data_IF_968629746530
#
_entry.id   IF_968629746530
#
_cell.length_a   1.000
_cell.length_b   1.000
_cell.length_c   1.000
_cell.angle_alpha   90.00
_cell.angle_beta   90.00
_cell.angle_gamma   90.00
#
_symmetry.space_group_name_H-M   'P 1'
#
loop_
_entity.id
_entity.type
_entity.pdbx_description
1 polymer ?
#
# COMPACT_ATOMS: atom_id res chain seq x y z
N UNK A 1 -6.34 7.06 -21.53
CA UNK A 1 -5.54 7.69 -20.84
C UNK A 1 -6.04 8.47 -20.11
N UNK A 2 -6.13 7.27 -18.96
CA UNK A 2 -6.96 7.91 -17.88
C UNK A 2 -6.08 9.50 -16.66
N UNK A 3 -6.47 10.47 -16.83
CA UNK A 3 -6.26 12.10 -16.56
C UNK A 3 -5.98 11.57 -14.65
N UNK A 4 -4.67 11.67 -14.92
CA UNK A 4 -4.20 11.42 -13.29
C UNK A 4 -4.25 13.04 -12.35
N UNK A 5 -4.45 14.06 -13.06
CA UNK A 5 -5.10 15.06 -12.57
C UNK A 5 -6.98 14.61 -11.61
N UNK A 6 -7.34 14.09 -12.37
CA UNK A 6 -8.71 13.18 -12.22
C UNK A 6 -9.08 12.37 -10.99
N UNK A 7 -7.85 11.75 -11.02
CA UNK A 7 -7.37 10.80 -9.66
C UNK A 7 -7.52 11.07 -8.46
N UNK A 8 -6.06 12.28 -9.00
CA UNK A 8 -5.80 13.22 -7.44
C UNK A 8 -7.23 14.10 -6.93
N UNK A 9 -8.14 13.96 -7.65
CA UNK A 9 -9.06 15.29 -7.23
C UNK A 9 -10.36 14.20 -6.67
N UNK A 10 -10.32 12.95 -7.21
CA UNK A 10 -10.65 11.97 -6.22
C UNK A 10 -11.02 11.96 -4.76
N UNK A 11 -9.28 11.53 -4.67
CA UNK A 11 -8.88 11.14 -3.81
C UNK A 11 -8.78 12.57 -2.99
N UNK A 12 -8.58 13.59 -3.23
CA UNK A 12 -8.34 15.15 -2.30
C UNK A 12 -9.96 15.22 -2.00
N UNK A 13 -11.34 15.13 -2.28
CA UNK A 13 -12.12 15.18 -2.48
C UNK A 13 -12.65 13.90 -0.80
N UNK A 14 -12.18 12.74 -1.32
CA UNK A 14 -12.09 11.99 -0.28
C UNK A 14 -11.77 12.47 0.85
N UNK A 15 -10.68 12.82 1.21
CA UNK A 15 -10.00 13.73 2.41
C UNK A 15 -10.67 14.69 2.65
N UNK A 16 -11.07 15.95 1.86
CA UNK A 16 -11.75 17.06 2.43
C UNK A 16 -13.17 16.54 2.92
N UNK A 17 -14.10 15.48 2.41
CA UNK A 17 -15.45 15.31 3.09
C UNK A 17 -15.15 14.67 4.26
N UNK A 18 -13.78 14.31 4.73
CA UNK A 18 -14.01 13.29 5.74
C UNK A 18 -14.22 11.55 5.58
N UNK A 19 -14.69 11.08 4.47
CA UNK A 19 -15.04 10.03 4.00
C UNK A 19 -14.29 8.83 3.79
N UNK A 20 -13.03 8.44 4.97
CA UNK A 20 -12.35 7.45 4.01
C UNK A 20 -12.22 6.27 5.06
N UNK A 21 -13.66 5.53 5.19
CA UNK A 21 -13.78 4.58 6.28
C UNK A 21 -12.09 3.23 5.81
N UNK A 22 -11.30 3.50 5.30
CA UNK A 22 -9.82 2.75 5.38
C UNK A 22 -8.90 3.31 6.21
N UNK A 23 -8.96 4.38 6.56
CA UNK A 23 -8.07 5.11 7.34
C UNK A 23 -8.63 5.21 8.75
N UNK A 24 -8.05 3.76 9.19
CA UNK A 24 -8.77 3.34 10.67
C UNK A 24 -7.82 4.49 11.91
N UNK A 25 -6.63 5.14 11.03
CA UNK A 25 -5.77 5.90 12.27
C UNK A 25 -4.79 4.81 13.04
N UNK A 26 -4.71 3.48 12.54
CA UNK A 26 -4.27 2.49 13.29
C UNK A 26 -3.33 1.73 12.38
N UNK A 27 -2.03 1.63 12.62
CA UNK A 27 -1.30 0.57 12.10
C UNK A 27 -1.32 -0.66 11.36
N UNK A 28 -1.31 -1.10 10.38
CA UNK A 28 -1.80 -2.64 10.12
C UNK A 28 -1.04 -4.03 11.45
N UNK A 29 -1.71 -4.31 11.77
CA UNK A 29 -1.52 -5.55 12.49
C UNK A 29 -0.59 -6.39 12.17
N UNK A 30 -1.40 -6.72 10.54
CA UNK A 30 -1.34 -7.60 9.51
C UNK A 30 0.69 -7.16 9.16
N UNK A 31 0.58 -5.96 8.74
CA UNK A 31 2.27 -5.72 8.54
C UNK A 31 3.00 -6.09 9.37
N UNK A 32 2.79 -5.65 10.88
CA UNK A 32 3.70 -6.13 12.07
C UNK A 32 3.77 -7.82 12.00
N UNK A 33 2.93 -8.75 11.72
CA UNK A 33 3.13 -10.22 12.17
C UNK A 33 3.38 -10.48 10.96
N UNK A 34 3.51 -10.18 9.25
CA UNK A 34 4.59 -10.07 8.52
C UNK A 34 6.17 -10.25 8.40
N UNK A 35 6.29 -8.87 9.69
CA UNK A 35 7.84 -8.07 9.40
C UNK A 35 8.16 -9.36 10.60
N UNK A 36 7.82 -9.72 11.93
CA UNK A 36 7.97 -10.51 13.03
C UNK A 36 8.22 -11.71 12.48
N UNK A 37 7.19 -12.69 11.88
CA UNK A 37 7.40 -13.95 11.15
C UNK A 37 8.42 -14.10 10.26
N UNK A 38 8.77 -12.95 9.34
CA UNK A 38 9.70 -12.88 8.13
C UNK A 38 11.38 -12.87 8.72
N UNK A 39 11.09 -11.47 10.07
CA UNK A 39 12.70 -11.42 9.50
C UNK A 39 13.12 -10.39 8.91
N UNK A 40 12.46 -10.00 7.66
CA UNK A 40 12.86 -8.51 7.42
C UNK A 40 13.13 -7.06 8.34
N UNK A 41 14.43 -7.48 7.90
CA UNK A 41 15.18 -6.31 8.58
C UNK A 41 15.05 -4.86 8.13
N UNK A 42 15.20 -4.08 8.84
CA UNK A 42 15.32 -2.41 8.51
C UNK A 42 16.21 -2.47 6.82
N UNK A 43 15.76 -1.66 6.04
CA UNK A 43 15.98 -1.37 4.98
C UNK A 43 15.43 -0.27 4.32
N UNK A 44 15.85 0.28 2.83
CA UNK A 44 15.09 0.87 2.42
C UNK A 44 13.94 0.43 1.97
N UNK A 45 12.79 0.85 2.21
CA UNK A 45 11.11 0.63 2.05
C UNK A 45 10.26 2.15 1.19
N UNK A 46 9.33 1.87 0.54
CA UNK A 46 8.36 2.47 -0.46
C UNK A 46 6.96 2.32 0.30
N UNK A 47 6.10 2.65 1.19
CA UNK A 47 4.80 2.61 0.57
C UNK A 47 3.64 3.28 -0.08
N UNK A 48 2.94 2.37 -0.97
CA UNK A 48 2.02 3.14 -2.41
C UNK A 48 0.94 3.39 -1.42
N UNK A 49 0.22 4.47 -1.72
CA UNK A 49 -1.19 4.79 -1.30
C UNK A 49 -0.89 5.29 -0.07
N UNK A 50 -0.03 5.72 0.34
CA UNK A 50 0.01 5.78 1.53
C UNK A 50 -1.10 6.53 2.58
N UNK A 51 -1.95 7.38 1.98
CA UNK A 51 -3.27 7.94 3.02
C UNK A 51 -2.14 9.31 3.58
N UNK A 52 -2.47 8.73 4.64
CA UNK A 52 -2.15 9.41 6.32
C UNK A 52 -1.00 9.08 6.94
N UNK A 53 -0.31 8.16 6.09
CA UNK A 53 0.64 7.93 6.55
C UNK A 53 0.76 7.22 8.08
N UNK A 54 0.01 6.43 8.03
CA UNK A 54 -0.03 5.70 9.81
C UNK A 54 0.98 4.39 9.38
N UNK A 55 1.04 3.68 8.28
CA UNK A 55 2.03 2.55 7.92
C UNK A 55 3.86 3.01 7.92
N UNK A 56 3.27 3.84 7.08
CA UNK A 56 4.49 4.56 6.54
C UNK A 56 5.48 5.15 8.06
N UNK A 57 4.95 5.89 9.13
CA UNK A 57 5.37 6.27 10.25
C UNK A 57 5.60 5.16 11.18
N UNK A 58 4.79 3.99 10.84
CA UNK A 58 5.67 2.87 11.95
C UNK A 58 6.54 2.61 12.00
N UNK A 59 6.83 1.94 9.79
CA UNK A 59 8.03 1.54 9.36
C UNK A 59 9.22 2.08 9.66
N UNK A 60 9.32 3.76 9.41
CA UNK A 60 10.37 4.51 10.45
C UNK A 60 10.88 4.07 11.48
N UNK A 61 9.87 3.61 12.70
CA UNK A 61 9.64 3.80 13.87
C UNK A 61 10.71 2.33 14.29
N UNK A 62 10.03 1.60 13.02
CA UNK A 62 10.86 0.28 13.24
C UNK A 62 12.38 0.34 12.41
N UNK A 63 13.20 1.39 12.15
CA UNK A 63 13.67 1.63 11.42
C UNK A 63 14.15 1.67 9.95
N UNK A 64 13.53 1.84 9.64
CA UNK A 64 13.09 1.61 7.95
C UNK A 64 13.33 2.40 7.13
N UNK A 65 14.64 2.79 6.50
CA UNK A 65 14.39 4.02 5.10
C UNK A 65 13.18 4.30 4.63
N UNK A 66 11.86 5.49 5.06
CA UNK A 66 11.01 5.21 4.55
C UNK A 66 10.59 6.26 3.35
N UNK A 67 10.39 6.27 2.09
CA UNK A 67 9.65 6.67 1.21
C UNK A 67 7.96 6.41 0.93
N UNK A 68 7.27 7.13 0.95
CA UNK A 68 5.70 7.34 0.81
C UNK A 68 4.84 7.82 -0.07
N UNK A 69 3.97 7.33 -1.13
CA UNK A 69 3.57 8.32 -2.45
C UNK A 69 2.14 7.91 -2.42
N UNK A 70 1.50 8.98 -2.23
CA UNK A 70 0.17 9.23 -2.39
C UNK A 70 -0.12 10.24 -3.34
N UNK A 71 -1.65 10.19 -4.40
CA UNK A 71 -2.15 11.22 -5.27
C UNK A 71 -2.58 12.27 -4.52
N UNK A 72 -2.88 12.29 -3.49
CA UNK A 72 -3.77 13.16 -2.18
C UNK A 72 -2.84 14.13 -1.40
N UNK A 73 -2.46 15.35 -2.34
CA UNK A 73 -1.88 16.34 -1.02
C UNK A 73 -2.38 16.77 0.74
N UNK A 74 -3.59 16.59 0.51
CA UNK A 74 -4.84 16.59 1.44
C UNK A 74 -3.98 15.33 2.54
N UNK A 75 -4.23 14.34 2.15
CA UNK A 75 -3.73 13.05 2.97
C UNK A 75 -2.40 13.04 3.52
N UNK A 76 -1.30 13.60 2.22
CA UNK A 76 0.03 13.92 2.74
C UNK A 76 0.69 15.49 3.48
N UNK A 77 -0.75 15.78 3.78
CA UNK A 77 -0.28 17.01 4.88
C UNK A 77 -0.82 16.61 5.93
N UNK A 78 -1.50 16.04 6.20
CA UNK A 78 -1.75 15.04 7.45
C UNK A 78 -0.59 13.93 7.78
N UNK A 79 -0.16 13.29 7.09
CA UNK A 79 0.81 12.35 6.88
C UNK A 79 2.18 13.04 7.78
N UNK A 80 2.45 14.20 7.29
CA UNK A 80 3.68 14.96 7.58
C UNK A 80 3.53 15.59 8.63
N UNK A 81 1.90 16.02 9.17
CA UNK A 81 1.80 16.12 10.65
C UNK A 81 1.97 15.31 11.86
N UNK A 82 1.38 14.28 11.36
CA UNK A 82 1.62 13.16 12.22
C UNK A 82 3.14 12.56 12.37
N UNK A 83 3.98 12.37 11.19
CA UNK A 83 5.40 12.16 11.21
C UNK A 83 6.34 12.64 12.29
N UNK A 84 5.93 14.17 12.17
CA UNK A 84 6.63 15.39 12.84
C UNK A 84 6.65 15.12 14.24
N UNK A 85 5.33 15.13 14.96
CA UNK A 85 4.54 14.42 16.32
C UNK A 85 5.58 13.42 16.68
N UNK A 86 5.38 12.45 16.16
CA UNK A 86 6.22 11.04 15.95
C UNK A 86 7.34 11.26 16.38
N UNK A 87 8.02 12.36 15.84
CA UNK A 87 9.63 12.88 15.74
C UNK A 87 10.56 11.50 14.65
N UNK A 88 9.72 10.91 13.62
CA UNK A 88 10.09 10.41 12.49
C UNK A 88 10.54 11.08 11.32
N UNK A 89 11.57 10.50 10.32
CA UNK A 89 11.59 11.23 8.88
C UNK A 89 11.43 10.06 7.78
N UNK A 90 10.03 10.59 7.23
CA UNK A 90 9.77 10.13 5.75
C UNK A 90 9.77 10.86 4.97
N UNK A 91 10.19 10.10 3.73
CA UNK A 91 10.07 10.75 2.58
C UNK A 91 8.71 10.76 2.05
N UNK A 92 8.19 12.28 2.12
CA UNK A 92 6.72 11.90 0.90
C UNK A 92 6.49 12.58 -0.06
N UNK A 93 6.24 11.94 -0.83
CA UNK A 93 6.09 12.26 -2.62
C UNK A 93 4.65 11.93 -2.68
N UNK A 94 4.15 13.33 -3.37
CA UNK A 94 3.18 13.76 -3.96
C UNK A 94 2.68 13.31 -5.59
N UNK A 95 2.59 12.31 -5.76
CA UNK A 95 2.74 11.33 -6.95
C UNK A 95 1.43 10.61 -7.40
N UNK A 96 1.11 10.01 -8.71
CA UNK A 96 0.70 9.06 -8.96
C UNK A 96 1.00 7.53 -8.93
N UNK A 97 0.56 6.47 -8.34
CA UNK A 97 1.40 5.21 -8.43
C UNK A 97 1.58 4.45 -9.60
N UNK A 98 0.72 5.23 -10.80
CA UNK A 98 0.35 4.85 -12.17
C UNK A 98 1.22 5.10 -13.10
N UNK A 99 2.56 4.50 -13.72
CA UNK A 99 3.47 4.63 -14.35
C UNK A 99 4.53 5.48 -13.52
N UNK A 100 5.04 6.18 -12.41
CA UNK A 100 5.55 6.50 -11.51
C UNK A 100 6.93 5.76 -11.88
N UNK A 101 7.48 6.92 -11.84
CA UNK A 101 9.28 6.60 -11.80
C UNK A 101 10.07 7.04 -10.83
N UNK A 102 10.31 6.36 -9.70
CA UNK A 102 11.18 6.94 -8.88
C UNK A 102 12.62 7.49 -9.15
N UNK A 103 13.34 8.33 -8.59
CA UNK A 103 14.42 8.82 -8.73
C UNK A 103 15.29 7.79 -7.91
N UNK A 104 16.49 7.28 -8.39
CA UNK A 104 17.22 6.53 -7.56
C UNK A 104 17.07 4.93 -7.66
N UNK A 105 17.82 4.17 -6.67
CA UNK A 105 18.01 2.82 -6.87
C UNK A 105 16.53 2.28 -6.45
N UNK A 106 15.85 0.97 -6.65
CA UNK A 106 15.34 0.55 -6.40
C UNK A 106 14.96 -0.13 -4.67
N UNK A 107 13.63 0.00 -4.31
CA UNK A 107 13.66 -0.51 -2.58
C UNK A 107 13.73 -2.27 -2.59
N UNK A 108 14.06 -2.26 -1.24
CA UNK A 108 13.97 -3.84 -0.85
C UNK A 108 12.94 -4.13 -0.26
N UNK A 109 12.19 -3.35 0.07
CA UNK A 109 10.66 -3.44 0.85
C UNK A 109 9.97 -2.81 0.19
N UNK A 110 8.35 -3.32 -0.43
CA UNK A 110 7.66 -2.29 -1.12
C UNK A 110 6.04 -2.63 0.06
N UNK A 111 5.33 -2.00 0.75
CA UNK A 111 4.22 -2.11 0.98
C UNK A 111 3.74 -1.13 0.62
N UNK A 112 2.00 -2.39 0.20
CA UNK A 112 0.37 -1.73 -0.17
C UNK A 112 -0.38 -2.20 1.30
N UNK A 113 -1.64 -1.07 1.29
CA UNK A 113 -2.47 -1.65 1.94
C UNK A 113 -3.91 -0.90 0.95
N UNK A 114 -4.07 -1.32 0.29
CA UNK A 114 -5.58 -1.33 -0.73
C UNK A 114 -4.91 -0.53 -1.73
N UNK A 115 -4.24 -0.08 -2.36
CA UNK A 115 -3.68 0.65 -3.54
C UNK A 115 -3.71 -0.48 -4.82
N UNK A 116 -3.07 -1.15 -4.59
CA UNK A 116 -3.37 -2.07 -5.56
C UNK A 116 -4.88 -2.71 -6.21
N UNK A 117 -5.13 -2.73 -5.54
CA UNK A 117 -7.03 -3.43 -5.72
C UNK A 117 -8.05 -1.77 -5.91
N UNK A 118 -7.40 -0.69 -5.84
CA UNK A 118 -8.03 0.42 -6.27
C UNK A 118 -7.58 0.76 -7.68
N UNK A 119 -5.87 0.41 -8.08
CA UNK A 119 -5.15 0.86 -9.28
C UNK A 119 -5.77 -0.08 -10.30
N UNK A 120 -5.27 -1.60 -10.07
CA UNK A 120 -5.65 -2.53 -11.26
C UNK A 120 -6.93 -2.66 -11.52
N UNK A 121 -7.87 -1.96 -11.10
CA UNK A 121 -9.53 -2.11 -11.77
C UNK A 121 -9.78 -0.61 -13.17
N UNK A 122 -8.70 -0.14 -13.15
CA UNK A 122 -8.35 0.92 -14.27
C UNK A 122 -7.05 0.89 -14.91
N UNK A 123 -5.82 0.57 -14.44
CA UNK A 123 -5.11 0.80 -15.12
C UNK A 123 -3.31 -0.45 -14.46
N UNK A 124 -4.21 -1.11 -14.48
CA UNK A 124 -3.36 -2.73 -13.56
C UNK A 124 -2.14 -2.60 -14.95
N UNK A 125 -1.82 -2.90 -15.84
CA UNK A 125 -0.73 -2.32 -16.44
C UNK A 125 0.54 -1.50 -16.05
N UNK A 126 -0.13 -0.28 -16.14
CA UNK A 126 0.67 1.16 -15.22
C UNK A 126 0.76 0.66 -13.94
N UNK A 127 0.22 0.29 -12.99
CA UNK A 127 0.72 -0.30 -11.70
C UNK A 127 1.62 -1.24 -12.11
N UNK A 128 1.25 -2.20 -12.28
CA UNK A 128 2.91 -3.25 -12.78
C UNK A 128 4.10 -2.87 -13.10
N UNK A 129 3.86 -2.12 -14.56
CA UNK A 129 5.08 -1.29 -14.75
C UNK A 129 5.69 -0.37 -13.69
N UNK A 130 5.02 0.16 -12.68
CA UNK A 130 5.39 0.84 -11.59
C UNK A 130 6.02 -0.06 -10.64
N UNK A 131 5.37 -1.10 -10.38
CA UNK A 131 5.93 -2.37 -9.90
C UNK A 131 7.59 -2.90 -9.90
N UNK A 132 7.40 -3.06 -11.36
CA UNK A 132 8.75 -3.61 -12.44
C UNK A 132 9.99 -2.24 -12.39
N UNK A 133 9.45 -1.14 -12.25
CA UNK A 133 10.64 -0.16 -12.15
C UNK A 133 10.97 0.25 -10.53
N UNK A 134 10.40 -0.12 -9.33
CA UNK A 134 10.60 0.12 -8.12
C UNK A 134 11.31 -0.77 -7.35
N UNK A 135 11.29 -1.95 -7.98
CA UNK A 135 11.87 -3.11 -7.31
C UNK A 135 12.50 -3.83 -8.18
N UNK A 136 13.74 -4.63 -7.56
CA UNK A 136 15.10 -5.58 -8.36
C UNK A 136 14.81 -6.73 -8.19
N UNK A 137 15.52 -7.66 -8.31
CA UNK A 137 15.83 -8.92 -8.08
C UNK A 137 16.04 -9.38 -6.44
N UNK A 138 14.85 -10.43 -5.72
CA UNK A 138 14.85 -10.03 -4.08
C UNK A 138 14.55 -8.83 -3.28
N UNK A 139 13.50 -8.19 -3.76
CA UNK A 139 12.41 -7.00 -3.40
C UNK A 139 11.62 -7.70 -2.96
N UNK A 140 11.08 -7.27 -1.77
CA UNK A 140 9.87 -8.05 -1.07
C UNK A 140 8.40 -6.99 -1.09
N UNK A 141 7.65 -7.18 -1.40
CA UNK A 141 6.51 -6.62 -1.65
C UNK A 141 4.77 -7.70 -0.85
N UNK A 142 4.70 -6.86 -0.36
CA UNK A 142 3.50 -6.94 0.85
C UNK A 142 2.65 -6.45 0.33
N UNK A 143 1.60 -6.95 -0.20
CA UNK A 143 0.23 -6.14 -0.67
C UNK A 143 -0.90 -6.95 -0.04
N UNK A 144 -1.67 -5.79 0.52
CA UNK A 144 -2.60 -6.08 1.63
C UNK A 144 -4.28 -5.92 0.35
N UNK A 145 -4.94 -6.68 0.19
CA UNK A 145 -6.01 -6.01 -0.82
C UNK A 145 -7.24 -7.08 -0.37
N UNK A 146 -8.49 -6.58 -0.59
CA UNK A 146 -9.35 -7.01 -0.62
C UNK A 146 -9.69 -8.55 -0.84
N UNK A 147 -10.75 -9.54 -0.19
CA UNK A 147 -10.79 -10.91 -0.68
C UNK A 147 -12.34 -11.10 -1.05
N UNK A 148 -12.49 -11.50 -2.40
CA UNK A 148 -13.52 -12.15 -2.96
C UNK A 148 -14.36 -12.95 -2.18
N UNK A 149 -14.13 -13.95 -1.26
CA UNK A 149 -14.42 -14.84 -0.31
C UNK A 149 -15.58 -14.04 0.57
N UNK A 150 -15.04 -12.92 0.81
CA UNK A 150 -16.61 -12.15 1.56
C UNK A 150 -17.34 -11.10 0.73
N UNK A 151 -18.39 -11.22 0.18
CA UNK A 151 -19.16 -10.26 -0.85
C UNK A 151 -19.54 -8.93 0.69
N UNK A 152 -19.05 -7.82 -0.03
CA UNK A 152 -19.55 -6.61 0.09
C UNK A 152 -19.91 -5.69 -0.53
N UNK A 153 -20.92 -4.86 0.09
CA UNK A 153 -21.80 -4.14 -0.37
C UNK A 153 -21.25 -2.77 -1.17
N UNK A 154 -20.47 -2.22 -0.30
CA UNK A 154 -19.27 -1.37 -0.77
C UNK A 154 -17.55 -1.67 -0.58
N UNK A 155 -17.19 -0.60 -1.43
CA UNK A 155 -15.83 -0.74 -1.36
C UNK A 155 -15.05 -1.03 -3.06
N UNK A 156 -13.95 -1.55 -3.21
CA UNK A 156 -13.31 -1.94 -4.48
C UNK A 156 -14.10 -3.55 -4.59
N UNK A 157 -13.91 -4.14 -5.28
CA UNK A 157 -14.41 -5.56 -5.39
C UNK A 157 -13.06 -6.66 -4.72
N UNK A 158 -13.34 -7.36 -4.18
CA UNK A 158 -12.24 -8.28 -3.76
C UNK A 158 -11.58 -9.07 -4.68
N UNK A 159 -10.79 -9.69 -4.93
CA UNK A 159 -10.03 -10.57 -5.59
C UNK A 159 -9.91 -11.83 -4.98
N UNK A 160 -9.72 -13.01 -6.17
CA UNK A 160 -9.77 -14.09 -6.16
C UNK A 160 -7.79 -15.05 -5.71
N UNK A 161 -7.94 -15.18 -5.21
CA UNK A 161 -6.17 -15.89 -4.52
C UNK A 161 -5.77 -15.95 -6.31
N UNK A 162 -6.43 -16.53 -7.71
CA UNK A 162 -5.98 -16.70 -8.33
C UNK A 162 -5.60 -15.53 -9.73
N UNK A 163 -6.43 -14.79 -9.45
CA UNK A 163 -6.34 -13.62 -9.84
C UNK A 163 -4.83 -12.61 -9.30
N UNK A 164 -4.59 -12.96 -8.32
CA UNK A 164 -3.64 -12.05 -7.52
C UNK A 164 -2.52 -13.05 -8.14
N UNK A 165 -2.30 -14.82 -8.78
CA UNK A 165 -0.76 -14.89 -9.08
C UNK A 165 -0.71 -15.25 -10.28
N UNK A 166 -2.13 -14.41 -11.31
CA UNK A 166 -2.12 -14.29 -12.29
C UNK A 166 -1.50 -13.08 -13.18
N UNK A 167 -2.00 -11.93 -12.04
CA UNK A 167 -1.53 -10.52 -12.23
C UNK A 167 -0.03 -10.17 -11.72
N UNK A 168 0.37 -10.78 -10.73
CA UNK A 168 1.57 -10.46 -10.12
C UNK A 168 2.96 -11.46 -10.56
N UNK A 169 2.22 -13.12 -10.42
CA UNK A 169 3.26 -13.67 -10.98
C UNK A 169 4.27 -13.56 -12.14
N UNK A 170 3.93 -12.60 -12.75
CA UNK A 170 5.13 -12.71 -14.01
C UNK A 170 6.17 -12.08 -13.70
N UNK A 171 6.07 -10.70 -12.23
CA UNK A 171 7.15 -9.91 -11.93
C UNK A 171 7.35 -11.05 -10.50
N UNK A 172 6.73 -11.95 -10.04
CA UNK A 172 7.20 -12.28 -8.51
C UNK A 172 6.91 -13.55 -7.96
N UNK A 173 7.53 -14.00 -7.25
CA UNK A 173 7.26 -15.35 -6.97
C UNK A 173 6.25 -15.16 -5.54
N UNK A 174 5.66 -16.03 -5.37
CA UNK A 174 4.81 -15.76 -4.31
C UNK A 174 5.55 -16.25 -2.88
N UNK A 175 5.66 -15.67 -2.34
CA UNK A 175 6.20 -16.56 -0.63
C UNK A 175 5.41 -16.72 -0.21
N UNK A 176 4.19 -16.19 0.53
CA UNK A 176 2.89 -16.25 1.24
C UNK A 176 1.85 -15.90 0.29
N UNK A 177 0.55 -16.55 0.82
CA UNK A 177 -0.76 -15.53 0.77
C UNK A 177 -1.47 -16.12 1.98
N UNK A 178 -2.25 -15.25 2.15
CA UNK A 178 -3.16 -15.96 3.54
C UNK A 178 -4.09 -14.88 3.99
N UNK A 179 -5.22 -15.25 4.12
CA UNK A 179 -6.35 -14.80 4.92
C UNK A 179 -6.55 -14.16 5.97
N UNK A 180 -6.37 -12.34 6.26
CA UNK A 180 -6.20 -11.66 7.71
C UNK A 180 -7.63 -11.17 7.26
N UNK A 181 -7.66 -10.18 8.26
CA UNK A 181 -8.82 -9.08 8.71
C UNK A 181 -8.26 -7.74 8.93
N UNK A 182 -8.83 -6.91 7.45
CA UNK A 182 -7.93 -5.36 7.81
C UNK A 182 -8.70 -5.03 9.44
N UNK A 183 -8.09 -3.27 10.33
CA UNK A 183 -8.27 -3.13 11.01
C UNK A 183 -9.99 -1.94 10.72
N UNK A 184 -10.74 -2.38 11.50
CA UNK A 184 -11.67 -1.31 11.58
C UNK A 184 -11.40 -0.32 13.01
N UNK A 185 -12.01 0.97 12.54
CA UNK A 185 -12.10 1.95 12.79
C UNK A 185 -12.79 1.68 14.73
N UNK A 186 -14.05 1.16 14.49
CA UNK A 186 -14.45 0.67 16.12
C UNK A 186 -14.04 -0.60 16.80
N UNK A 187 -12.83 -0.75 16.60
CA UNK A 187 -12.57 -2.19 17.12
C UNK A 187 -12.92 -3.37 16.67
N UNK A 188 -13.78 -3.50 16.34
CA UNK A 188 -14.52 -4.50 15.87
C UNK A 188 -13.72 -5.43 14.32
N UNK A 189 -13.55 -6.89 14.21
CA UNK A 189 -12.93 -7.35 12.89
C UNK A 189 -13.39 -6.84 11.83
N UNK A 190 -12.71 -5.85 11.26
CA UNK A 190 -13.18 -5.09 9.89
C UNK A 190 -13.00 -6.41 8.84
N UNK A 191 -12.97 -6.07 7.73
CA UNK A 191 -13.29 -6.77 6.46
C UNK A 191 -11.99 -8.13 6.14
N UNK A 192 -12.56 -9.23 5.65
CA UNK A 192 -11.72 -10.06 5.16
C UNK A 192 -10.31 -9.76 4.15
N UNK A 193 -9.48 -9.88 4.22
CA UNK A 193 -8.59 -9.12 3.07
C UNK A 193 -7.65 -10.85 2.75
N UNK A 194 -6.42 -10.15 1.51
CA UNK A 194 -5.49 -11.30 1.61
C UNK A 194 -4.28 -10.55 1.54
N UNK A 195 -3.22 -11.20 2.63
CA UNK A 195 -2.07 -10.89 3.13
C UNK A 195 -1.07 -11.73 2.20
N UNK A 196 -0.26 -10.87 1.24
CA UNK A 196 0.21 -11.52 -0.02
C UNK A 196 1.93 -11.17 0.20
N UNK A 197 2.94 -11.71 0.78
CA UNK A 197 3.92 -11.30 0.51
C UNK A 197 4.56 -11.95 -1.13
N UNK A 198 5.49 -11.08 -1.46
CA UNK A 198 5.79 -12.11 -3.10
C UNK A 198 7.50 -11.45 -3.01
N UNK A 199 8.06 -11.85 -3.73
CA UNK A 199 9.88 -11.72 -4.24
C UNK A 199 9.65 -11.25 -5.27
N UNK A 200 10.68 -9.99 -5.29
CA UNK A 200 10.88 -9.82 -6.97
C UNK A 200 12.37 -11.23 -7.87
N UNK A 201 11.19 -11.71 -8.84
CA UNK A 201 12.28 -12.55 -9.75
C UNK A 201 13.85 -11.86 -10.06
#
# INVERSE_FOLDING_TARGET
MTDHSSIAAHWNRRYDEQNTPWDSGRRSQELQNVLAETGIAPCRALELGCGTGTNAIFLAQQGFEVSAIDCSELALATAKSKASEAGVAVEWLSDSVLNWQPPGEPYEFVFDRGCYHCARRDELRAYLTTLERITAAGSRYLALTGNANEQREHGPPGLHESQIREELGELFNVEQIREFHFEDPGGVRGPLGWSCLLVRR
#
